data_IF_374533635790
#
_entry.id   IF_374533635790
#
_cell.length_a   1.000
_cell.length_b   1.000
_cell.length_c   1.000
_cell.angle_alpha   90.00
_cell.angle_beta   90.00
_cell.angle_gamma   90.00
#
_symmetry.space_group_name_H-M   'P 1'
#
loop_
_entity.id
_entity.type
_entity.pdbx_description
1 polymer ?
2 polymer ?
#
loop_
_entity_poly.entity_id
_entity_poly.type
_entity_poly.pdbx_seq_one_letter_code
_entity_poly.pdbx_strand_id
2 'polydeoxyribonucleotide' '(DA)(DA)' ?
#
# COMPACT_ATOMS: atom_id res chain seq x y z
N UNK A 2 -17.56 15.52 0.13
CA UNK A 2 -16.58 14.57 -0.43
C UNK A 2 -16.91 13.09 -0.18
N UNK A 3 -16.50 12.58 0.99
CA UNK A 3 -16.73 11.18 1.35
C UNK A 3 -18.18 10.69 1.25
N UNK A 4 -18.33 9.41 0.91
CA UNK A 4 -19.65 8.79 0.78
C UNK A 4 -19.59 7.37 1.36
N UNK A 5 -20.17 7.18 2.54
CA UNK A 5 -20.19 5.88 3.22
C UNK A 5 -21.11 4.90 2.50
N UNK A 6 -20.50 4.04 1.69
CA UNK A 6 -21.22 3.05 0.90
C UNK A 6 -21.32 1.67 1.53
N UNK A 7 -22.51 1.08 1.44
CA UNK A 7 -22.75 -0.25 1.97
C UNK A 7 -22.70 -1.21 0.79
N UNK A 8 -21.82 -2.20 0.85
CA UNK A 8 -21.68 -3.17 -0.23
C UNK A 8 -22.06 -4.58 0.19
N UNK A 9 -22.43 -5.42 -0.79
CA UNK A 9 -22.84 -6.82 -0.58
C UNK A 9 -21.65 -7.77 -0.65
N UNK A 10 -20.84 -7.82 0.40
CA UNK A 10 -19.68 -8.70 0.42
C UNK A 10 -20.01 -10.16 0.72
N UNK A 11 -19.07 -11.09 0.45
CA UNK A 11 -19.24 -12.54 0.66
C UNK A 11 -19.60 -12.95 2.09
N UNK A 12 -19.54 -14.24 2.35
CA UNK A 12 -19.88 -14.75 3.67
C UNK A 12 -18.96 -14.18 4.77
N UNK A 13 -17.70 -14.65 4.84
CA UNK A 13 -16.85 -14.07 5.89
C UNK A 13 -16.27 -12.71 5.49
N UNK A 14 -16.46 -11.71 6.34
CA UNK A 14 -15.95 -10.37 6.10
C UNK A 14 -14.67 -10.18 6.89
N UNK A 15 -13.94 -11.29 7.07
CA UNK A 15 -12.69 -11.29 7.83
C UNK A 15 -11.64 -10.30 7.30
N UNK A 16 -10.68 -9.97 8.16
CA UNK A 16 -9.61 -9.06 7.81
C UNK A 16 -8.29 -9.83 7.78
N UNK A 17 -7.60 -9.74 6.64
CA UNK A 17 -6.34 -10.44 6.44
C UNK A 17 -5.15 -9.78 7.13
N UNK A 18 -4.37 -10.61 7.84
CA UNK A 18 -3.18 -10.15 8.55
C UNK A 18 -2.06 -11.08 8.16
N UNK A 19 -0.83 -10.57 8.21
CA UNK A 19 0.34 -11.36 7.86
C UNK A 19 1.00 -11.91 9.12
N UNK A 20 1.32 -13.20 9.12
CA UNK A 20 1.96 -13.77 10.29
C UNK A 20 3.46 -13.60 10.14
N UNK A 21 4.14 -13.11 11.20
CA UNK A 21 5.60 -12.93 11.09
C UNK A 21 6.23 -14.28 10.82
N UNK A 22 7.54 -14.43 10.98
CA UNK A 22 8.05 -15.77 10.72
C UNK A 22 8.30 -16.59 11.97
N UNK A 23 8.12 -17.90 11.80
CA UNK A 23 8.29 -18.82 12.89
C UNK A 23 7.16 -18.62 13.89
N UNK A 24 5.96 -18.43 13.37
CA UNK A 24 4.78 -18.19 14.21
C UNK A 24 3.53 -18.72 13.51
N UNK A 25 3.09 -19.93 13.89
CA UNK A 25 1.93 -20.55 13.28
C UNK A 25 0.69 -20.47 14.16
N UNK A 26 -0.48 -20.36 13.53
CA UNK A 26 -1.75 -20.26 14.24
C UNK A 26 -2.83 -21.13 13.58
N UNK A 27 -3.63 -21.79 14.42
CA UNK A 27 -4.69 -22.66 13.93
C UNK A 27 -6.04 -21.92 13.88
N UNK A 28 -6.82 -22.21 12.86
CA UNK A 28 -8.13 -21.58 12.68
C UNK A 28 -8.98 -21.81 13.93
N UNK A 29 -9.17 -20.75 14.70
CA UNK A 29 -9.96 -20.86 15.92
C UNK A 29 -9.25 -20.25 17.11
N UNK A 30 -8.06 -19.71 16.88
CA UNK A 30 -7.28 -19.09 17.95
C UNK A 30 -7.43 -17.57 17.97
N UNK A 31 -7.20 -16.99 19.16
CA UNK A 31 -7.28 -15.55 19.34
C UNK A 31 -5.92 -14.94 19.02
N UNK A 32 -5.92 -13.74 18.46
CA UNK A 32 -4.67 -13.07 18.12
C UNK A 32 -4.79 -11.57 18.35
N UNK A 33 -3.65 -10.93 18.57
CA UNK A 33 -3.60 -9.50 18.80
C UNK A 33 -3.20 -8.91 17.46
N UNK A 34 -3.94 -7.92 16.99
CA UNK A 34 -3.64 -7.32 15.69
C UNK A 34 -3.77 -5.81 15.67
N UNK A 35 -3.04 -5.15 14.77
CA UNK A 35 -3.08 -3.69 14.65
C UNK A 35 -4.35 -3.20 13.96
N UNK A 36 -4.93 -2.12 14.48
CA UNK A 36 -6.15 -1.54 13.92
C UNK A 36 -6.04 -0.02 13.81
N UNK A 37 -6.72 0.57 12.83
CA UNK A 37 -6.66 2.02 12.66
C UNK A 37 -5.28 2.47 12.22
N UNK A 38 -4.41 2.74 13.19
CA UNK A 38 -3.04 3.17 12.92
C UNK A 38 -2.13 2.82 14.08
N UNK A 39 -2.52 3.26 15.28
CA UNK A 39 -1.75 2.98 16.48
C UNK A 39 -2.64 2.44 17.59
N UNK A 40 -3.40 1.40 17.26
CA UNK A 40 -4.30 0.75 18.21
C UNK A 40 -4.25 -0.77 18.06
N UNK A 41 -4.47 -1.46 19.19
CA UNK A 41 -4.46 -2.92 19.25
C UNK A 41 -5.89 -3.44 19.41
N UNK A 42 -6.12 -4.68 19.01
CA UNK A 42 -7.44 -5.30 19.11
C UNK A 42 -7.33 -6.81 19.10
N UNK A 43 -8.14 -7.49 19.90
CA UNK A 43 -8.13 -8.94 19.95
C UNK A 43 -9.06 -9.50 18.87
N UNK A 44 -8.53 -10.39 18.05
CA UNK A 44 -9.35 -10.98 17.01
C UNK A 44 -9.25 -12.49 17.04
N UNK A 45 -10.00 -13.16 16.19
CA UNK A 45 -9.96 -14.61 16.12
C UNK A 45 -9.69 -15.07 14.70
N UNK A 46 -8.79 -16.03 14.56
CA UNK A 46 -8.46 -16.55 13.25
C UNK A 46 -9.60 -17.43 12.76
N UNK A 47 -10.19 -17.05 11.63
CA UNK A 47 -11.29 -17.80 11.06
C UNK A 47 -10.73 -18.82 10.09
N UNK A 48 -9.68 -18.44 9.37
CA UNK A 48 -9.05 -19.31 8.40
C UNK A 48 -7.61 -18.87 8.16
N UNK A 49 -6.88 -19.66 7.38
CA UNK A 49 -5.48 -19.35 7.07
C UNK A 49 -5.12 -19.92 5.71
N UNK A 50 -4.90 -19.04 4.74
CA UNK A 50 -4.53 -19.47 3.39
C UNK A 50 -3.21 -18.83 2.98
N UNK A 51 -2.78 -19.12 1.76
CA UNK A 51 -1.53 -18.58 1.26
C UNK A 51 -1.81 -17.40 0.34
N UNK A 52 -3.10 -17.18 0.07
CA UNK A 52 -3.53 -16.08 -0.79
C UNK A 52 -4.22 -14.99 0.02
N UNK A 53 -4.51 -13.88 -0.65
CA UNK A 53 -5.17 -12.75 -0.01
C UNK A 53 -5.62 -11.72 -1.03
N UNK A 54 -6.82 -11.20 -0.85
CA UNK A 54 -7.38 -10.21 -1.77
C UNK A 54 -6.41 -9.07 -2.05
N UNK A 55 -5.61 -8.71 -1.05
CA UNK A 55 -4.64 -7.63 -1.20
C UNK A 55 -3.20 -8.11 -1.31
N UNK A 56 -2.31 -7.24 -1.80
CA UNK A 56 -0.88 -7.54 -1.96
C UNK A 56 -0.26 -7.94 -0.63
N UNK A 57 0.39 -9.09 -0.58
CA UNK A 57 1.00 -9.53 0.66
C UNK A 57 2.00 -8.54 1.24
N UNK A 58 2.28 -7.47 0.52
CA UNK A 58 3.23 -6.48 1.01
C UNK A 58 2.50 -5.33 1.71
N UNK A 59 1.17 -5.40 1.75
CA UNK A 59 0.35 -4.36 2.38
C UNK A 59 -0.42 -4.84 3.61
N UNK A 60 -0.14 -6.05 4.08
CA UNK A 60 -0.88 -6.58 5.22
C UNK A 60 -0.09 -6.51 6.52
N UNK A 61 -0.62 -5.77 7.50
CA UNK A 61 0.03 -5.62 8.79
C UNK A 61 0.25 -7.01 9.37
N UNK A 62 1.20 -7.14 10.28
CA UNK A 62 1.51 -8.44 10.86
C UNK A 62 0.93 -8.66 12.24
N UNK A 63 0.44 -9.88 12.48
CA UNK A 63 -0.11 -10.23 13.78
C UNK A 63 0.94 -9.89 14.85
N UNK A 64 0.49 -9.40 15.98
CA UNK A 64 1.42 -9.05 17.04
C UNK A 64 1.66 -10.19 18.02
N UNK A 65 0.62 -10.95 18.32
CA UNK A 65 0.75 -12.05 19.26
C UNK A 65 -0.39 -13.07 19.13
N UNK A 66 -0.07 -14.34 19.37
CA UNK A 66 -1.05 -15.40 19.31
C UNK A 66 -1.41 -15.81 20.74
N UNK A 67 -2.57 -15.36 21.19
CA UNK A 67 -3.02 -15.65 22.55
C UNK A 67 -3.44 -17.09 22.83
N UNK A 68 -3.37 -17.96 21.82
CA UNK A 68 -3.77 -19.36 22.00
C UNK A 68 -2.86 -20.38 21.34
N UNK A 69 -2.50 -21.41 22.10
CA UNK A 69 -1.66 -22.48 21.59
C UNK A 69 -2.53 -23.31 20.64
N UNK A 70 -3.76 -23.56 21.07
CA UNK A 70 -4.73 -24.30 20.27
C UNK A 70 -6.15 -23.77 20.53
N UNK A 71 -7.05 -23.92 19.53
CA UNK A 71 -8.45 -23.49 19.53
C UNK A 71 -9.19 -23.47 20.86
N UNK A 72 -9.64 -22.29 21.27
CA UNK A 72 -10.39 -22.12 22.51
C UNK A 72 -11.85 -22.53 22.26
N UNK A 73 -12.12 -22.96 21.04
CA UNK A 73 -13.45 -23.41 20.65
C UNK A 73 -13.40 -24.90 20.36
N UNK A 74 -14.42 -25.63 20.79
CA UNK A 74 -14.48 -27.06 20.53
C UNK A 74 -14.66 -27.28 19.04
N UNK A 75 -14.16 -28.41 18.53
CA UNK A 75 -14.29 -28.72 17.11
C UNK A 75 -15.77 -28.66 16.72
N UNK A 76 -16.63 -28.99 17.68
CA UNK A 76 -18.08 -28.98 17.48
C UNK A 76 -18.60 -27.55 17.50
N UNK A 77 -18.45 -26.90 18.65
CA UNK A 77 -18.88 -25.53 18.85
C UNK A 77 -18.47 -24.67 17.65
N UNK A 78 -17.19 -24.77 17.30
CA UNK A 78 -16.65 -24.02 16.18
C UNK A 78 -17.49 -24.27 14.94
N UNK A 79 -17.51 -25.52 14.49
CA UNK A 79 -18.28 -25.92 13.32
C UNK A 79 -19.70 -25.36 13.40
N UNK A 80 -20.24 -25.36 14.61
CA UNK A 80 -21.58 -24.88 14.87
C UNK A 80 -21.69 -23.38 14.69
N UNK A 81 -20.93 -22.62 15.47
CA UNK A 81 -20.94 -21.17 15.39
C UNK A 81 -20.83 -20.64 13.97
N UNK A 82 -19.84 -21.15 13.23
CA UNK A 82 -19.65 -20.75 11.84
C UNK A 82 -20.96 -20.94 11.09
N UNK A 83 -21.53 -22.12 11.21
CA UNK A 83 -22.81 -22.42 10.56
C UNK A 83 -23.79 -21.34 10.96
N UNK A 84 -24.06 -21.27 12.26
CA UNK A 84 -25.00 -20.31 12.81
C UNK A 84 -24.83 -18.94 12.15
N UNK A 85 -23.61 -18.40 12.25
CA UNK A 85 -23.32 -17.10 11.66
C UNK A 85 -23.74 -17.04 10.20
N UNK A 86 -23.38 -18.09 9.47
CA UNK A 86 -23.67 -18.22 8.04
C UNK A 86 -25.17 -18.33 7.77
N UNK A 87 -25.78 -19.38 8.33
CA UNK A 87 -27.20 -19.65 8.15
C UNK A 87 -28.13 -18.50 8.52
N UNK A 88 -27.89 -17.85 9.66
CA UNK A 88 -28.72 -16.76 10.14
C UNK A 88 -28.24 -15.36 9.78
N UNK A 89 -27.22 -15.26 8.94
CA UNK A 89 -26.70 -13.96 8.51
C UNK A 89 -26.25 -13.04 9.63
N UNK A 90 -25.28 -13.50 10.40
CA UNK A 90 -24.72 -12.71 11.49
C UNK A 90 -23.21 -12.61 11.25
N UNK A 91 -22.62 -11.45 11.54
CA UNK A 91 -21.18 -11.26 11.35
C UNK A 91 -20.43 -12.31 12.13
N UNK A 92 -19.57 -13.06 11.46
CA UNK A 92 -18.81 -14.12 12.11
C UNK A 92 -18.10 -13.59 13.36
N UNK A 93 -17.54 -12.39 13.26
CA UNK A 93 -16.85 -11.83 14.42
C UNK A 93 -17.84 -11.58 15.54
N UNK A 94 -19.00 -11.04 15.18
CA UNK A 94 -20.08 -10.74 16.12
C UNK A 94 -20.44 -12.00 16.91
N UNK A 95 -20.69 -13.09 16.19
CA UNK A 95 -21.06 -14.36 16.80
C UNK A 95 -19.95 -14.93 17.68
N UNK A 96 -18.74 -15.03 17.14
CA UNK A 96 -17.61 -15.57 17.88
C UNK A 96 -17.30 -14.89 19.20
N UNK A 97 -17.16 -13.57 19.18
CA UNK A 97 -16.84 -12.89 20.41
C UNK A 97 -17.96 -12.85 21.42
N UNK A 98 -19.21 -12.75 20.97
CA UNK A 98 -20.33 -12.74 21.90
C UNK A 98 -20.50 -14.13 22.50
N UNK A 99 -20.24 -15.15 21.69
CA UNK A 99 -20.37 -16.54 22.10
C UNK A 99 -19.28 -16.99 23.05
N UNK A 100 -18.16 -16.29 23.02
CA UNK A 100 -17.00 -16.63 23.85
C UNK A 100 -17.28 -16.59 25.35
N UNK A 101 -17.67 -15.41 25.88
CA UNK A 101 -17.97 -15.26 27.31
C UNK A 101 -18.89 -16.35 27.84
N UNK A 102 -19.80 -16.80 27.00
CA UNK A 102 -20.76 -17.84 27.36
C UNK A 102 -20.08 -19.19 27.49
N UNK A 103 -19.40 -19.60 26.43
CA UNK A 103 -18.73 -20.90 26.41
C UNK A 103 -17.78 -21.15 27.57
N UNK A 104 -17.12 -20.10 28.04
CA UNK A 104 -16.13 -20.20 29.12
C UNK A 104 -16.67 -20.05 30.55
N UNK A 105 -17.46 -19.01 30.79
CA UNK A 105 -18.01 -18.77 32.12
C UNK A 105 -19.13 -19.76 32.45
N UNK B 1 -0.84 -20.11 3.65
CA UNK B 1 -0.42 -20.27 5.06
C UNK B 1 0.09 -19.00 5.73
N UNK B 2 0.55 -18.01 4.95
CA UNK B 2 1.03 -16.77 5.58
C UNK B 2 -0.05 -15.72 5.82
N UNK B 3 -1.24 -15.94 5.27
CA UNK B 3 -2.34 -15.00 5.43
C UNK B 3 -3.35 -15.44 6.48
N UNK B 4 -3.27 -14.85 7.66
CA UNK B 4 -4.19 -15.15 8.73
C UNK B 4 -5.39 -14.24 8.51
N UNK B 5 -6.57 -14.84 8.51
CA UNK B 5 -7.81 -14.12 8.32
C UNK B 5 -8.42 -13.90 9.69
N UNK B 6 -8.35 -12.68 10.20
CA UNK B 6 -8.91 -12.42 11.51
C UNK B 6 -10.26 -11.74 11.46
N UNK B 7 -11.13 -12.13 12.40
CA UNK B 7 -12.47 -11.58 12.49
C UNK B 7 -12.52 -10.58 13.64
N UNK B 8 -12.89 -9.33 13.34
CA UNK B 8 -12.95 -8.31 14.37
C UNK B 8 -14.36 -7.80 14.64
N UNK B 9 -14.59 -7.30 15.87
CA UNK B 9 -15.89 -6.75 16.32
C UNK B 9 -16.04 -5.28 15.90
N UNK B 10 -16.39 -5.09 14.62
CA UNK B 10 -16.56 -3.76 14.02
C UNK B 10 -17.91 -3.11 14.34
N UNK B 11 -17.94 -1.77 14.27
CA UNK B 11 -19.11 -0.92 14.51
C UNK B 11 -20.43 -1.37 13.80
N UNK B 12 -21.50 -0.57 13.86
CA UNK B 12 -22.77 -0.98 13.27
C UNK B 12 -22.64 -1.03 11.78
N UNK B 13 -22.46 0.13 11.12
CA UNK B 13 -22.32 0.08 9.66
C UNK B 13 -20.88 -0.22 9.26
N UNK B 14 -20.66 -1.28 8.50
CA UNK B 14 -19.30 -1.59 8.08
C UNK B 14 -19.14 -1.16 6.62
N UNK B 15 -19.75 -0.02 6.32
CA UNK B 15 -19.71 0.55 4.98
C UNK B 15 -18.30 0.88 4.51
N UNK B 16 -18.15 1.09 3.20
CA UNK B 16 -16.87 1.42 2.61
C UNK B 16 -16.94 2.84 2.05
N UNK B 17 -16.01 3.69 2.47
CA UNK B 17 -15.91 5.08 2.05
C UNK B 17 -15.32 5.20 0.66
N UNK B 18 -15.97 6.03 -0.15
CA UNK B 18 -15.54 6.32 -1.51
C UNK B 18 -15.64 7.83 -1.67
N UNK B 19 -14.80 8.39 -2.51
CA UNK B 19 -14.82 9.82 -2.73
C UNK B 19 -15.64 10.20 -3.95
N UNK B 20 -16.48 11.23 -3.80
CA UNK B 20 -17.30 11.69 -4.91
C UNK B 20 -16.50 12.66 -5.74
N UNK B 21 -16.53 12.50 -7.07
CA UNK B 21 -15.80 13.38 -8.00
C UNK B 21 -16.22 14.84 -7.87
N UNK B 22 -15.89 15.60 -8.90
CA UNK B 22 -16.18 17.03 -9.03
C UNK B 22 -17.64 17.22 -9.43
N UNK B 23 -18.36 18.10 -8.73
CA UNK B 23 -19.75 18.36 -9.09
C UNK B 23 -20.60 17.14 -9.35
N UNK B 24 -20.70 16.28 -8.34
CA UNK B 24 -21.51 15.06 -8.42
C UNK B 24 -22.00 14.74 -7.01
N UNK B 25 -23.26 15.06 -6.75
CA UNK B 25 -23.88 14.85 -5.45
C UNK B 25 -24.78 13.62 -5.42
N UNK B 26 -24.80 12.93 -4.27
CA UNK B 26 -25.65 11.76 -4.09
C UNK B 26 -26.26 11.74 -2.70
N UNK B 27 -27.54 11.39 -2.62
CA UNK B 27 -28.19 11.34 -1.32
C UNK B 27 -28.23 9.93 -0.75
N UNK B 28 -28.16 9.84 0.57
CA UNK B 28 -28.17 8.56 1.26
C UNK B 28 -29.37 7.73 0.86
N UNK B 29 -29.13 6.66 0.13
CA UNK B 29 -30.20 5.79 -0.32
C UNK B 29 -30.14 5.50 -1.80
N UNK B 30 -29.14 6.04 -2.48
CA UNK B 30 -29.00 5.83 -3.92
C UNK B 30 -27.91 4.82 -4.23
N UNK B 31 -28.04 4.16 -5.37
CA UNK B 31 -27.06 3.16 -5.78
C UNK B 31 -25.96 3.86 -6.57
N UNK B 32 -24.75 3.34 -6.43
CA UNK B 32 -23.60 3.91 -7.13
C UNK B 32 -22.67 2.79 -7.60
N UNK B 33 -21.89 3.09 -8.62
CA UNK B 33 -20.94 2.12 -9.15
C UNK B 33 -19.58 2.54 -8.62
N UNK B 34 -18.85 1.59 -8.04
CA UNK B 34 -17.53 1.91 -7.48
C UNK B 34 -16.48 0.83 -7.77
N UNK B 35 -15.20 1.19 -7.62
CA UNK B 35 -14.09 0.28 -7.85
C UNK B 35 -13.81 -0.66 -6.68
N UNK B 36 -13.59 -1.94 -6.97
CA UNK B 36 -13.29 -2.90 -5.92
C UNK B 36 -12.13 -3.78 -6.37
N UNK B 37 -11.39 -4.31 -5.40
CA UNK B 37 -10.25 -5.16 -5.72
C UNK B 37 -9.12 -4.36 -6.31
N UNK B 38 -9.11 -4.23 -7.64
CA UNK B 38 -8.07 -3.49 -8.34
C UNK B 38 -8.66 -2.95 -9.65
N UNK B 39 -9.13 -3.84 -10.50
CA UNK B 39 -9.75 -3.41 -11.74
C UNK B 39 -11.05 -4.15 -11.98
N UNK B 40 -11.97 -3.94 -11.04
CA UNK B 40 -13.30 -4.54 -11.06
C UNK B 40 -14.27 -3.51 -10.51
N UNK B 41 -15.51 -3.54 -10.98
CA UNK B 41 -16.51 -2.59 -10.51
C UNK B 41 -17.67 -3.36 -9.89
N UNK B 42 -18.43 -2.68 -9.03
CA UNK B 42 -19.58 -3.29 -8.37
C UNK B 42 -20.60 -2.25 -7.93
N UNK B 43 -21.88 -2.62 -8.00
CA UNK B 43 -22.96 -1.73 -7.60
C UNK B 43 -23.06 -1.64 -6.08
N UNK B 44 -23.05 -0.42 -5.58
CA UNK B 44 -23.15 -0.20 -4.14
C UNK B 44 -24.32 0.72 -3.83
N UNK B 45 -24.58 0.89 -2.54
CA UNK B 45 -25.68 1.75 -2.11
C UNK B 45 -25.16 2.70 -1.04
N UNK B 46 -25.41 3.99 -1.26
CA UNK B 46 -24.98 5.02 -0.32
C UNK B 46 -25.77 4.93 0.97
N UNK B 47 -25.07 4.71 2.08
CA UNK B 47 -25.71 4.61 3.39
C UNK B 47 -25.72 5.97 4.07
N UNK B 48 -24.60 6.67 3.96
CA UNK B 48 -24.42 7.97 4.56
C UNK B 48 -23.49 8.83 3.72
N UNK B 49 -23.36 10.09 4.10
CA UNK B 49 -22.50 11.04 3.39
C UNK B 49 -21.94 12.06 4.38
N UNK B 50 -20.66 11.96 4.70
CA UNK B 50 -20.05 12.91 5.64
C UNK B 50 -18.85 13.60 4.99
N UNK B 51 -18.22 14.50 5.75
CA UNK B 51 -17.05 15.23 5.26
C UNK B 51 -15.78 14.57 5.79
N UNK B 52 -15.96 13.64 6.73
CA UNK B 52 -14.83 12.93 7.32
C UNK B 52 -14.79 11.46 6.90
N UNK B 53 -13.73 10.77 7.28
CA UNK B 53 -13.57 9.36 6.96
C UNK B 53 -12.39 8.77 7.73
N UNK B 54 -12.56 7.53 8.18
CA UNK B 54 -11.53 6.84 8.94
C UNK B 54 -10.15 6.92 8.28
N UNK B 55 -10.11 6.94 6.96
CA UNK B 55 -8.84 7.01 6.24
C UNK B 55 -8.58 8.37 5.59
N UNK B 56 -7.31 8.65 5.24
CA UNK B 56 -6.97 9.93 4.61
C UNK B 56 -7.69 10.10 3.27
N UNK B 57 -8.34 11.25 3.10
CA UNK B 57 -9.08 11.56 1.88
C UNK B 57 -8.20 11.44 0.65
N UNK B 58 -6.93 11.12 0.85
CA UNK B 58 -5.97 10.98 -0.23
C UNK B 58 -5.90 9.57 -0.80
N UNK B 59 -6.48 8.59 -0.09
CA UNK B 59 -6.42 7.23 -0.60
C UNK B 59 -7.75 6.51 -0.74
N UNK B 60 -8.80 7.26 -1.08
CA UNK B 60 -10.11 6.65 -1.27
C UNK B 60 -10.53 6.81 -2.73
N UNK B 61 -10.71 5.68 -3.41
CA UNK B 61 -11.11 5.69 -4.82
C UNK B 61 -12.38 6.52 -4.98
N UNK B 62 -12.61 7.01 -6.19
CA UNK B 62 -13.80 7.82 -6.45
C UNK B 62 -14.92 7.05 -7.14
N UNK B 63 -16.15 7.35 -6.73
CA UNK B 63 -17.31 6.70 -7.32
C UNK B 63 -17.24 6.90 -8.83
N UNK B 64 -17.66 5.90 -9.58
CA UNK B 64 -17.62 5.99 -11.03
C UNK B 64 -18.89 6.63 -11.58
N UNK B 65 -20.03 6.28 -11.02
CA UNK B 65 -21.30 6.83 -11.49
C UNK B 65 -22.43 6.63 -10.49
N UNK B 66 -23.37 7.56 -10.46
CA UNK B 66 -24.52 7.47 -9.58
C UNK B 66 -25.72 7.03 -10.39
N UNK B 67 -26.10 5.77 -10.22
CA UNK B 67 -27.22 5.19 -10.96
C UNK B 67 -28.58 5.66 -10.46
N UNK B 68 -28.59 6.63 -9.56
CA UNK B 68 -29.85 7.14 -9.02
C UNK B 68 -29.85 8.64 -8.76
N UNK B 69 -31.01 9.26 -8.95
CA UNK B 69 -31.18 10.68 -8.72
C UNK B 69 -32.04 10.86 -7.47
N UNK B 70 -32.93 9.90 -7.26
CA UNK B 70 -33.83 9.91 -6.11
C UNK B 70 -33.71 8.54 -5.43
N UNK B 71 -33.55 8.52 -4.09
CA UNK B 71 -33.43 7.28 -3.33
C UNK B 71 -34.40 6.21 -3.80
N UNK B 72 -33.88 5.01 -4.03
CA UNK B 72 -34.72 3.91 -4.49
C UNK B 72 -35.43 3.25 -3.30
N UNK B 73 -35.15 3.75 -2.10
CA UNK B 73 -35.76 3.22 -0.89
C UNK B 73 -36.69 4.27 -0.28
N UNK B 74 -37.87 3.82 0.15
CA UNK B 74 -38.85 4.69 0.78
C UNK B 74 -38.23 5.28 2.05
N UNK B 75 -38.58 6.52 2.39
CA UNK B 75 -38.03 7.13 3.59
C UNK B 75 -38.33 6.25 4.81
N UNK B 76 -39.45 5.53 4.72
CA UNK B 76 -39.87 4.64 5.80
C UNK B 76 -39.11 3.32 5.71
N UNK B 77 -39.20 2.67 4.55
CA UNK B 77 -38.52 1.41 4.31
C UNK B 77 -37.05 1.53 4.71
N UNK B 78 -36.42 2.63 4.28
CA UNK B 78 -35.01 2.88 4.60
C UNK B 78 -34.80 2.88 6.11
N UNK B 79 -35.48 3.78 6.82
CA UNK B 79 -35.34 3.85 8.26
C UNK B 79 -35.60 2.49 8.88
N UNK B 80 -36.54 1.75 8.30
CA UNK B 80 -36.89 0.43 8.78
C UNK B 80 -35.73 -0.55 8.58
N UNK B 81 -35.32 -0.74 7.32
CA UNK B 81 -34.22 -1.63 6.98
C UNK B 81 -32.97 -1.41 7.84
N UNK B 82 -32.59 -0.15 8.00
CA UNK B 82 -31.42 0.17 8.82
C UNK B 82 -31.62 -0.37 10.23
N UNK B 83 -32.79 -0.06 10.79
CA UNK B 83 -33.13 -0.51 12.14
C UNK B 83 -32.99 -2.04 12.17
N UNK B 84 -33.77 -2.69 11.33
CA UNK B 84 -33.76 -4.15 11.21
C UNK B 84 -32.33 -4.68 11.26
N UNK B 85 -31.50 -4.16 10.37
CA UNK B 85 -30.10 -4.55 10.28
C UNK B 85 -29.41 -4.46 11.64
N UNK B 86 -29.52 -3.30 12.27
CA UNK B 86 -28.89 -3.10 13.57
C UNK B 86 -29.50 -3.94 14.69
N UNK B 87 -30.82 -3.90 14.81
CA UNK B 87 -31.55 -4.62 15.85
C UNK B 87 -31.26 -6.13 15.85
N UNK B 88 -31.33 -6.75 14.68
CA UNK B 88 -31.11 -8.19 14.57
C UNK B 88 -29.70 -8.62 14.19
N UNK B 89 -28.74 -7.70 14.24
CA UNK B 89 -27.35 -8.03 13.92
C UNK B 89 -27.13 -8.62 12.54
N UNK B 90 -27.50 -7.87 11.51
CA UNK B 90 -27.32 -8.32 10.14
C UNK B 90 -26.53 -7.26 9.39
N UNK B 91 -25.59 -7.68 8.55
CA UNK B 91 -24.79 -6.72 7.79
C UNK B 91 -25.70 -5.79 6.96
N UNK B 92 -25.50 -4.49 7.11
CA UNK B 92 -26.32 -3.52 6.39
C UNK B 92 -26.36 -3.81 4.89
N UNK B 93 -25.20 -4.12 4.33
CA UNK B 93 -25.15 -4.42 2.90
C UNK B 93 -26.00 -5.63 2.60
N UNK B 94 -25.93 -6.63 3.46
CA UNK B 94 -26.71 -7.86 3.30
C UNK B 94 -28.20 -7.55 3.20
N UNK B 95 -28.72 -6.82 4.19
CA UNK B 95 -30.13 -6.49 4.20
C UNK B 95 -30.53 -5.68 2.98
N UNK B 96 -29.86 -4.54 2.78
CA UNK B 96 -30.15 -3.65 1.64
C UNK B 96 -30.28 -4.35 0.30
N UNK B 97 -29.23 -5.06 -0.10
CA UNK B 97 -29.23 -5.74 -1.38
C UNK B 97 -30.20 -6.90 -1.48
N UNK B 98 -30.44 -7.59 -0.36
CA UNK B 98 -31.38 -8.71 -0.37
C UNK B 98 -32.80 -8.16 -0.39
N UNK B 99 -32.99 -7.05 0.32
CA UNK B 99 -34.30 -6.42 0.42
C UNK B 99 -34.74 -5.66 -0.83
N UNK B 100 -33.79 -5.29 -1.68
CA UNK B 100 -34.10 -4.54 -2.89
C UNK B 100 -34.97 -5.32 -3.89
N UNK B 101 -34.51 -6.49 -4.33
CA UNK B 101 -35.26 -7.31 -5.29
C UNK B 101 -36.73 -7.46 -4.91
N UNK B 102 -37.01 -7.53 -3.61
CA UNK B 102 -38.37 -7.69 -3.13
C UNK B 102 -39.14 -6.38 -3.20
N UNK B 103 -38.54 -5.31 -2.69
CA UNK B 103 -39.17 -4.00 -2.68
C UNK B 103 -39.73 -3.58 -4.03
N UNK B 104 -39.02 -3.96 -5.09
CA UNK B 104 -39.43 -3.61 -6.45
C UNK B 104 -40.61 -4.46 -6.94
N UNK C 1 12.39 18.12 -25.42
CA UNK C 1 13.62 18.87 -25.09
C UNK C 1 13.60 19.64 -23.76
N UNK C 2 12.45 19.66 -23.06
CA UNK C 2 12.43 20.39 -21.77
C UNK C 2 13.30 19.78 -20.68
N UNK C 3 12.90 18.60 -20.20
CA UNK C 3 13.62 17.92 -19.14
C UNK C 3 14.64 16.89 -19.63
N UNK C 4 15.83 16.93 -19.03
CA UNK C 4 16.92 16.01 -19.36
C UNK C 4 17.05 14.95 -18.27
N UNK C 5 16.92 13.69 -18.65
CA UNK C 5 17.00 12.59 -17.68
C UNK C 5 18.42 12.05 -17.55
N UNK C 6 19.08 12.48 -16.48
CA UNK C 6 20.47 12.10 -16.20
C UNK C 6 20.62 10.88 -15.30
N UNK C 7 21.59 10.03 -15.64
CA UNK C 7 21.86 8.83 -14.86
C UNK C 7 23.12 9.13 -14.05
N UNK C 8 23.03 9.04 -12.73
CA UNK C 8 24.18 9.32 -11.88
C UNK C 8 24.66 8.10 -11.12
N UNK C 9 25.93 8.10 -10.69
CA UNK C 9 26.55 7.00 -9.94
C UNK C 9 26.43 7.20 -8.44
N UNK C 10 25.26 6.95 -7.86
CA UNK C 10 25.07 7.13 -6.43
C UNK C 10 25.59 5.96 -5.57
N UNK C 11 25.72 6.18 -4.25
CA UNK C 11 26.21 5.21 -3.27
C UNK C 11 25.49 3.85 -3.31
N UNK C 12 25.79 3.00 -2.32
CA UNK C 12 25.16 1.68 -2.29
C UNK C 12 23.65 1.79 -2.10
N UNK C 13 23.19 2.22 -0.91
CA UNK C 13 21.75 2.33 -0.71
C UNK C 13 21.17 3.60 -1.36
N UNK C 14 20.22 3.42 -2.27
CA UNK C 14 19.60 4.56 -2.95
C UNK C 14 18.26 4.84 -2.28
N UNK C 15 18.23 4.61 -0.96
CA UNK C 15 17.07 4.80 -0.12
C UNK C 15 16.48 6.22 -0.12
N UNK C 16 15.20 6.32 0.21
CA UNK C 16 14.49 7.59 0.28
C UNK C 16 14.22 7.95 1.75
N UNK C 17 14.70 9.11 2.19
CA UNK C 17 14.51 9.55 3.55
C UNK C 17 13.12 10.13 3.81
N UNK C 18 12.50 9.67 4.90
CA UNK C 18 11.19 10.14 5.31
C UNK C 18 11.28 10.47 6.78
N UNK C 19 10.41 11.37 7.24
CA UNK C 19 10.43 11.79 8.63
C UNK C 19 9.36 11.07 9.44
N UNK C 20 9.74 10.55 10.60
CA UNK C 20 8.81 9.84 11.48
C UNK C 20 8.05 10.83 12.34
N UNK C 21 6.72 10.71 12.37
CA UNK C 21 5.90 11.61 13.19
C UNK C 21 6.36 11.59 14.65
N UNK C 22 5.54 12.14 15.54
CA UNK C 22 5.86 12.19 16.96
C UNK C 22 5.36 10.92 17.65
N UNK C 23 6.20 10.31 18.48
CA UNK C 23 5.83 9.11 19.19
C UNK C 23 5.50 7.93 18.28
N UNK C 24 6.39 7.65 17.34
CA UNK C 24 6.21 6.56 16.38
C UNK C 24 7.59 6.03 15.99
N UNK C 25 7.98 4.91 16.58
CA UNK C 25 9.29 4.30 16.31
C UNK C 25 9.21 3.12 15.35
N UNK C 26 10.24 2.96 14.52
CA UNK C 26 10.32 1.86 13.57
C UNK C 26 11.72 1.26 13.50
N UNK C 27 11.79 -0.06 13.47
CA UNK C 27 13.08 -0.75 13.40
C UNK C 27 13.48 -1.07 11.97
N UNK C 28 14.79 -1.05 11.73
CA UNK C 28 15.32 -1.36 10.41
C UNK C 28 14.87 -2.74 9.98
N UNK C 29 13.90 -2.80 9.08
CA UNK C 29 13.43 -4.09 8.61
C UNK C 29 11.92 -4.14 8.54
N UNK C 30 11.28 -3.03 8.92
CA UNK C 30 9.83 -2.94 8.91
C UNK C 30 9.27 -2.25 7.68
N UNK C 31 8.04 -2.59 7.33
CA UNK C 31 7.37 -2.00 6.19
C UNK C 31 6.68 -0.73 6.67
N UNK C 32 6.55 0.25 5.79
CA UNK C 32 5.90 1.50 6.13
C UNK C 32 5.15 2.06 4.93
N UNK C 33 4.17 2.91 5.19
CA UNK C 33 3.39 3.53 4.13
C UNK C 33 3.94 4.95 4.05
N UNK C 34 4.27 5.39 2.83
CA UNK C 34 4.83 6.73 2.67
C UNK C 34 4.27 7.47 1.46
N UNK C 35 4.42 8.80 1.44
CA UNK C 35 3.94 9.66 0.35
C UNK C 35 4.90 9.64 -0.84
N UNK C 36 4.35 9.57 -2.05
CA UNK C 36 5.19 9.56 -3.25
C UNK C 36 4.54 10.45 -4.30
N UNK C 37 5.36 11.02 -5.17
CA UNK C 37 4.84 11.89 -6.21
C UNK C 37 4.30 13.18 -5.63
N UNK C 38 3.04 13.15 -5.18
CA UNK C 38 2.41 14.32 -4.60
C UNK C 38 1.14 13.94 -3.87
N UNK C 39 0.28 13.19 -4.54
CA UNK C 39 -0.99 12.76 -3.98
C UNK C 39 -1.21 11.25 -4.04
N UNK C 40 -0.18 10.48 -3.70
CA UNK C 40 -0.31 9.03 -3.69
C UNK C 40 0.62 8.39 -2.68
N UNK C 41 0.30 7.17 -2.28
CA UNK C 41 1.12 6.48 -1.31
C UNK C 41 1.66 5.16 -1.85
N UNK C 42 2.66 4.62 -1.16
CA UNK C 42 3.28 3.36 -1.55
C UNK C 42 3.92 2.68 -0.34
N UNK C 43 3.94 1.36 -0.36
CA UNK C 43 4.53 0.59 0.73
C UNK C 43 6.03 0.55 0.57
N UNK C 44 6.76 0.86 1.63
CA UNK C 44 8.21 0.82 1.57
C UNK C 44 8.74 0.03 2.74
N UNK C 45 10.04 -0.21 2.77
CA UNK C 45 10.66 -0.95 3.87
C UNK C 45 11.84 -0.15 4.40
N UNK C 46 11.85 0.06 5.71
CA UNK C 46 12.93 0.81 6.31
C UNK C 46 14.22 0.02 6.21
N UNK C 47 15.26 0.65 5.67
CA UNK C 47 16.55 -0.02 5.57
C UNK C 47 17.41 0.38 6.75
N UNK C 48 17.27 1.63 7.17
CA UNK C 48 18.03 2.12 8.31
C UNK C 48 17.34 3.33 8.91
N UNK C 49 17.87 3.81 10.02
CA UNK C 49 17.30 4.96 10.71
C UNK C 49 18.39 5.75 11.43
N UNK C 50 18.64 6.97 10.99
CA UNK C 50 19.64 7.80 11.63
C UNK C 50 19.02 9.14 12.01
N UNK C 51 19.82 10.02 12.58
CA UNK C 51 19.32 11.33 12.99
C UNK C 51 19.72 12.37 11.95
N UNK C 52 20.50 11.93 10.96
CA UNK C 52 20.96 12.81 9.88
C UNK C 52 20.20 12.55 8.59
N UNK C 53 20.39 13.43 7.62
CA UNK C 53 19.72 13.31 6.33
C UNK C 53 20.36 14.22 5.29
N UNK C 54 20.61 13.68 4.10
CA UNK C 54 21.21 14.43 3.01
C UNK C 54 20.47 15.75 2.79
N UNK C 55 19.16 15.73 3.06
CA UNK C 55 18.33 16.92 2.88
C UNK C 55 17.88 17.55 4.20
N UNK C 56 17.46 18.83 4.16
CA UNK C 56 17.00 19.55 5.34
C UNK C 56 15.81 18.84 5.99
N UNK C 57 15.92 18.57 7.28
CA UNK C 57 14.87 17.88 8.03
C UNK C 57 13.53 18.60 7.96
N UNK C 58 13.52 19.76 7.31
CA UNK C 58 12.31 20.57 7.19
C UNK C 58 11.65 20.32 5.83
N UNK C 59 12.29 19.47 5.03
CA UNK C 59 11.84 19.19 3.67
C UNK C 59 11.45 17.73 3.38
N UNK C 60 11.32 16.89 4.40
CA UNK C 60 10.98 15.50 4.13
C UNK C 60 9.63 15.05 4.69
N UNK C 61 8.82 14.51 3.78
CA UNK C 61 7.49 14.00 4.10
C UNK C 61 7.54 13.09 5.32
N UNK C 62 6.40 12.94 5.99
CA UNK C 62 6.33 12.11 7.17
C UNK C 62 5.66 10.77 6.89
N UNK C 63 6.22 9.71 7.45
CA UNK C 63 5.67 8.37 7.28
C UNK C 63 4.19 8.39 7.65
N UNK C 64 3.38 7.66 6.91
CA UNK C 64 1.95 7.60 7.17
C UNK C 64 1.61 6.56 8.24
N UNK C 65 2.12 5.34 8.08
CA UNK C 65 1.87 4.25 9.02
C UNK C 65 3.01 3.25 9.04
N UNK C 66 3.15 2.54 10.15
CA UNK C 66 4.16 1.51 10.26
C UNK C 66 3.43 0.16 10.25
N UNK C 67 3.50 -0.54 9.13
CA UNK C 67 2.83 -1.83 8.95
C UNK C 67 3.42 -2.98 9.75
N UNK C 68 4.54 -2.75 10.43
CA UNK C 68 5.19 -3.82 11.21
C UNK C 68 5.78 -3.38 12.55
N UNK C 69 5.42 -4.10 13.61
CA UNK C 69 5.94 -3.80 14.93
C UNK C 69 7.34 -4.39 15.05
N UNK C 70 7.55 -5.50 14.35
CA UNK C 70 8.86 -6.17 14.34
C UNK C 70 9.24 -6.53 12.90
N UNK C 71 10.54 -6.62 12.61
CA UNK C 71 11.07 -6.96 11.29
C UNK C 71 10.42 -8.21 10.69
N UNK C 72 9.91 -8.08 9.47
CA UNK C 72 9.25 -9.20 8.78
C UNK C 72 10.31 -10.10 8.15
N UNK C 73 11.58 -9.72 8.31
CA UNK C 73 12.68 -10.49 7.76
C UNK C 73 13.54 -11.02 8.89
N UNK C 74 14.01 -12.26 8.74
CA UNK C 74 14.86 -12.88 9.75
C UNK C 74 16.16 -12.10 9.82
N UNK C 75 16.74 -12.01 11.01
CA UNK C 75 17.97 -11.28 11.19
C UNK C 75 19.03 -11.82 10.23
N UNK C 76 18.87 -13.08 9.82
CA UNK C 76 19.81 -13.72 8.89
C UNK C 76 19.44 -13.38 7.45
N UNK C 77 18.19 -13.63 7.09
CA UNK C 77 17.67 -13.33 5.76
C UNK C 77 18.04 -11.89 5.43
N UNK C 78 17.70 -10.99 6.33
CA UNK C 78 17.99 -9.57 6.16
C UNK C 78 19.49 -9.39 5.88
N UNK C 79 20.31 -9.76 6.85
CA UNK C 79 21.75 -9.63 6.69
C UNK C 79 22.16 -10.15 5.31
N UNK C 80 21.49 -11.22 4.88
CA UNK C 80 21.77 -11.86 3.59
C UNK C 80 21.35 -10.97 2.42
N UNK C 81 20.05 -10.70 2.34
CA UNK C 81 19.48 -9.89 1.27
C UNK C 81 20.30 -8.64 1.00
N UNK C 82 20.58 -7.84 2.03
CA UNK C 82 21.35 -6.62 1.83
C UNK C 82 22.67 -6.94 1.17
N UNK C 83 23.39 -7.93 1.69
CA UNK C 83 24.66 -8.29 1.08
C UNK C 83 24.40 -8.59 -0.38
N UNK C 84 23.51 -9.55 -0.61
CA UNK C 84 23.14 -9.94 -1.97
C UNK C 84 23.01 -8.71 -2.86
N UNK C 85 22.13 -7.80 -2.46
CA UNK C 85 21.90 -6.58 -3.22
C UNK C 85 23.21 -5.85 -3.51
N UNK C 86 24.01 -5.65 -2.47
CA UNK C 86 25.28 -4.96 -2.62
C UNK C 86 26.31 -5.69 -3.48
N UNK C 87 26.57 -6.94 -3.13
CA UNK C 87 27.55 -7.76 -3.84
C UNK C 87 27.24 -7.94 -5.33
N UNK C 88 25.97 -8.16 -5.65
CA UNK C 88 25.56 -8.38 -7.04
C UNK C 88 24.99 -7.15 -7.74
N UNK C 89 25.18 -5.98 -7.15
CA UNK C 89 24.70 -4.73 -7.73
C UNK C 89 23.24 -4.75 -8.16
N UNK C 90 22.34 -4.92 -7.20
CA UNK C 90 20.92 -4.90 -7.48
C UNK C 90 20.28 -3.89 -6.54
N UNK C 91 19.22 -3.23 -6.98
CA UNK C 91 18.54 -2.24 -6.16
C UNK C 91 18.00 -2.87 -4.87
N UNK C 92 18.41 -2.33 -3.72
CA UNK C 92 17.96 -2.86 -2.44
C UNK C 92 16.45 -3.04 -2.40
N UNK C 93 15.73 -2.04 -2.88
CA UNK C 93 14.28 -2.13 -2.89
C UNK C 93 13.82 -3.27 -3.78
N UNK C 94 14.46 -3.39 -4.93
CA UNK C 94 14.14 -4.45 -5.90
C UNK C 94 14.30 -5.81 -5.23
N UNK C 95 15.43 -6.00 -4.55
CA UNK C 95 15.72 -7.25 -3.87
C UNK C 95 14.72 -7.56 -2.77
N UNK C 96 14.58 -6.64 -1.81
CA UNK C 96 13.67 -6.85 -0.68
C UNK C 96 12.22 -7.11 -1.05
N UNK C 97 11.64 -6.31 -1.92
CA UNK C 97 10.26 -6.52 -2.27
C UNK C 97 9.99 -7.75 -3.12
N UNK C 98 10.96 -8.14 -3.94
CA UNK C 98 10.78 -9.33 -4.77
C UNK C 98 11.00 -10.57 -3.92
N UNK C 99 11.93 -10.47 -2.97
CA UNK C 99 12.25 -11.59 -2.09
C UNK C 99 11.19 -11.82 -1.02
N UNK C 100 10.36 -10.81 -0.79
CA UNK C 100 9.32 -10.89 0.23
C UNK C 100 8.28 -11.98 -0.04
N UNK C 101 7.53 -11.87 -1.15
CA UNK C 101 6.51 -12.87 -1.47
C UNK C 101 6.98 -14.32 -1.35
N UNK C 102 8.27 -14.54 -1.61
CA UNK C 102 8.82 -15.88 -1.54
C UNK C 102 9.12 -16.28 -0.11
N UNK C 103 9.69 -15.37 0.64
CA UNK C 103 10.05 -15.62 2.03
C UNK C 103 8.86 -16.17 2.82
N UNK C 104 7.66 -15.81 2.40
CA UNK C 104 6.46 -16.26 3.10
C UNK C 104 5.52 -17.11 2.24
N UNK C 105 5.88 -18.38 2.05
CA UNK C 105 5.05 -19.28 1.26
C UNK C 105 5.13 -20.71 1.79
N UNK D 2 14.10 10.31 14.13
CA UNK D 2 13.03 10.91 13.29
C UNK D 2 13.28 10.71 11.79
N UNK D 3 14.52 10.42 11.42
CA UNK D 3 14.85 10.21 10.01
C UNK D 3 15.05 8.74 9.67
N UNK D 4 14.09 8.18 8.93
CA UNK D 4 14.15 6.78 8.53
C UNK D 4 14.45 6.64 7.06
N UNK D 5 15.59 6.02 6.75
CA UNK D 5 15.99 5.80 5.37
C UNK D 5 15.18 4.63 4.82
N UNK D 6 14.17 4.94 4.00
CA UNK D 6 13.31 3.92 3.43
C UNK D 6 13.69 3.53 2.01
N UNK D 7 13.63 2.23 1.73
CA UNK D 7 13.95 1.72 0.40
C UNK D 7 12.63 1.41 -0.30
N UNK D 8 12.42 2.03 -1.46
CA UNK D 8 11.19 1.83 -2.23
C UNK D 8 11.42 1.04 -3.50
N UNK D 9 10.35 0.43 -4.03
CA UNK D 9 10.42 -0.35 -5.27
C UNK D 9 10.07 0.57 -6.44
N UNK D 10 11.04 1.38 -6.84
CA UNK D 10 10.87 2.33 -7.93
C UNK D 10 10.91 1.63 -9.30
N UNK D 11 10.29 2.24 -10.34
CA UNK D 11 10.25 1.67 -11.68
C UNK D 11 11.60 1.42 -12.38
N UNK D 12 11.52 1.23 -13.69
CA UNK D 12 12.67 0.98 -14.57
C UNK D 12 13.87 1.91 -14.30
N UNK D 13 14.02 3.01 -15.08
CA UNK D 13 15.20 3.80 -14.69
C UNK D 13 14.85 4.73 -13.55
N UNK D 14 15.83 4.93 -12.67
CA UNK D 14 15.66 5.79 -11.52
C UNK D 14 16.44 7.07 -11.78
N UNK D 15 16.38 7.51 -13.04
CA UNK D 15 17.07 8.71 -13.50
C UNK D 15 16.63 9.99 -12.80
N UNK D 16 17.49 11.00 -12.88
CA UNK D 16 17.24 12.33 -12.30
C UNK D 16 16.91 13.33 -13.41
N UNK D 17 15.75 13.97 -13.31
CA UNK D 17 15.30 14.96 -14.27
C UNK D 17 15.96 16.31 -14.04
N UNK D 18 16.48 16.87 -15.12
CA UNK D 18 17.13 18.17 -15.09
C UNK D 18 16.55 18.98 -16.21
N UNK D 19 16.57 20.30 -16.04
CA UNK D 19 16.02 21.20 -17.04
C UNK D 19 17.11 21.70 -17.97
N UNK D 20 16.84 21.65 -19.27
CA UNK D 20 17.79 22.11 -20.27
C UNK D 20 17.63 23.61 -20.47
N UNK D 21 18.72 24.37 -20.36
CA UNK D 21 18.67 25.82 -20.54
C UNK D 21 18.02 26.16 -21.89
N UNK D 22 18.08 27.41 -22.30
CA UNK D 22 17.48 27.76 -23.58
C UNK D 22 18.51 27.70 -24.69
N UNK D 23 18.12 27.13 -25.82
CA UNK D 23 19.01 26.99 -26.97
C UNK D 23 20.12 25.98 -26.80
N UNK D 24 19.78 24.79 -26.32
CA UNK D 24 20.77 23.71 -26.11
C UNK D 24 20.10 22.35 -26.06
N UNK D 25 20.16 21.61 -27.17
CA UNK D 25 19.56 20.29 -27.18
C UNK D 25 20.58 19.18 -26.94
N UNK D 26 20.08 18.08 -26.39
CA UNK D 26 20.90 16.92 -26.05
C UNK D 26 20.27 15.62 -26.55
N UNK D 27 21.12 14.75 -27.08
CA UNK D 27 20.70 13.44 -27.61
C UNK D 27 20.74 12.41 -26.48
N UNK D 28 19.76 11.51 -26.46
CA UNK D 28 19.73 10.47 -25.44
C UNK D 28 20.99 9.61 -25.61
N UNK D 29 21.95 9.78 -24.71
CA UNK D 29 23.18 9.02 -24.78
C UNK D 29 24.40 9.90 -24.62
N UNK D 30 24.15 11.17 -24.33
CA UNK D 30 25.21 12.14 -24.15
C UNK D 30 25.56 12.38 -22.69
N UNK D 31 26.80 12.76 -22.45
CA UNK D 31 27.29 13.05 -21.10
C UNK D 31 26.93 14.50 -20.79
N UNK D 32 26.60 14.81 -19.55
CA UNK D 32 26.25 16.17 -19.17
C UNK D 32 26.73 16.51 -17.78
N UNK D 33 26.90 17.79 -17.50
CA UNK D 33 27.33 18.27 -16.19
C UNK D 33 26.08 18.79 -15.51
N UNK D 34 25.83 18.36 -14.28
CA UNK D 34 24.64 18.81 -13.56
C UNK D 34 24.91 19.07 -12.08
N UNK D 35 24.08 19.89 -11.43
CA UNK D 35 24.28 20.17 -10.02
C UNK D 35 23.65 19.12 -9.10
N UNK D 36 24.34 18.79 -8.01
CA UNK D 36 23.81 17.83 -7.04
C UNK D 36 24.08 18.33 -5.64
N UNK D 37 23.31 17.81 -4.68
CA UNK D 37 23.47 18.24 -3.30
C UNK D 37 22.98 19.67 -3.18
N UNK D 38 23.88 20.61 -3.39
CA UNK D 38 23.55 22.03 -3.33
C UNK D 38 24.61 22.87 -4.04
N UNK D 39 25.87 22.65 -3.68
CA UNK D 39 26.98 23.38 -4.28
C UNK D 39 28.03 22.42 -4.81
N UNK D 40 27.59 21.42 -5.56
CA UNK D 40 28.50 20.43 -6.12
C UNK D 40 28.04 20.03 -7.52
N UNK D 41 28.98 19.61 -8.36
CA UNK D 41 28.67 19.20 -9.72
C UNK D 41 29.09 17.74 -9.93
N UNK D 42 28.54 17.12 -10.96
CA UNK D 42 28.88 15.74 -11.27
C UNK D 42 28.46 15.39 -12.69
N UNK D 43 29.25 14.58 -13.37
CA UNK D 43 28.93 14.22 -14.74
C UNK D 43 27.87 13.14 -14.80
N UNK D 44 26.84 13.37 -15.61
CA UNK D 44 25.78 12.42 -15.74
C UNK D 44 25.63 12.02 -17.19
N UNK D 45 24.66 11.15 -17.47
CA UNK D 45 24.42 10.67 -18.82
C UNK D 45 22.93 10.75 -19.12
N UNK D 46 22.58 11.39 -20.22
CA UNK D 46 21.18 11.50 -20.58
C UNK D 46 20.64 10.15 -21.01
N UNK D 47 19.60 9.69 -20.32
CA UNK D 47 18.97 8.41 -20.60
C UNK D 47 17.86 8.62 -21.62
N UNK D 48 17.11 9.69 -21.44
CA UNK D 48 16.02 10.04 -22.34
C UNK D 48 15.70 11.51 -22.18
N UNK D 49 14.79 12.01 -23.01
CA UNK D 49 14.40 13.41 -22.95
C UNK D 49 12.94 13.55 -23.36
N UNK D 50 12.11 13.98 -22.42
CA UNK D 50 10.69 14.16 -22.67
C UNK D 50 10.27 15.59 -22.32
N UNK D 51 9.00 15.89 -22.53
CA UNK D 51 8.46 17.22 -22.25
C UNK D 51 7.80 17.22 -20.88
N UNK D 52 7.67 16.04 -20.29
CA UNK D 52 7.05 15.91 -18.97
C UNK D 52 8.09 15.56 -17.90
N UNK D 53 7.64 15.55 -16.65
CA UNK D 53 8.50 15.22 -15.51
C UNK D 53 7.65 15.04 -14.26
N UNK D 54 7.97 14.02 -13.47
CA UNK D 54 7.22 13.75 -12.26
C UNK D 54 7.11 14.99 -11.37
N UNK D 55 8.10 15.87 -11.45
CA UNK D 55 8.13 17.08 -10.65
C UNK D 55 7.78 18.33 -11.44
N UNK D 56 7.33 19.39 -10.74
CA UNK D 56 6.97 20.66 -11.37
C UNK D 56 8.18 21.22 -12.11
N UNK D 57 7.98 21.54 -13.39
CA UNK D 57 9.08 22.05 -14.20
C UNK D 57 9.78 23.28 -13.65
N UNK D 58 9.24 23.89 -12.59
CA UNK D 58 9.90 25.07 -12.04
C UNK D 58 10.76 24.73 -10.84
N UNK D 59 10.93 23.42 -10.59
CA UNK D 59 11.74 22.96 -9.47
C UNK D 59 12.93 22.10 -9.90
N UNK D 60 13.21 22.09 -11.20
CA UNK D 60 14.31 21.29 -11.74
C UNK D 60 15.52 22.13 -12.08
N UNK D 61 16.64 21.88 -11.42
CA UNK D 61 17.84 22.64 -11.71
C UNK D 61 18.23 22.43 -13.17
N UNK D 62 18.98 23.38 -13.71
CA UNK D 62 19.36 23.33 -15.12
C UNK D 62 20.74 22.74 -15.38
N UNK D 63 20.83 21.93 -16.43
CA UNK D 63 22.08 21.31 -16.81
C UNK D 63 23.12 22.41 -16.98
N UNK D 64 24.35 22.14 -16.55
CA UNK D 64 25.43 23.11 -16.64
C UNK D 64 26.03 23.13 -18.05
N UNK D 65 26.34 21.96 -18.59
CA UNK D 65 26.91 21.88 -19.92
C UNK D 65 26.82 20.48 -20.51
N UNK D 66 26.77 20.41 -21.84
CA UNK D 66 26.70 19.16 -22.58
C UNK D 66 28.09 18.82 -23.08
N UNK D 67 28.75 17.87 -22.42
CA UNK D 67 30.11 17.51 -22.79
C UNK D 67 30.25 16.65 -24.03
N UNK D 68 29.26 16.66 -24.92
CA UNK D 68 29.36 15.86 -26.13
C UNK D 68 28.24 16.15 -27.12
N UNK D 71 26.48 10.66 -29.42
CA UNK D 71 26.37 9.64 -28.38
C UNK D 71 27.68 8.93 -28.12
N UNK D 72 28.24 9.11 -26.92
CA UNK D 72 29.50 8.46 -26.56
C UNK D 72 29.33 6.94 -26.56
N UNK D 73 28.08 6.51 -26.72
CA UNK D 73 27.75 5.09 -26.76
C UNK D 73 27.20 4.73 -28.13
N UNK D 74 27.66 3.59 -28.65
CA UNK D 74 27.21 3.12 -29.95
C UNK D 74 25.70 2.91 -29.89
N UNK D 75 25.02 3.01 -31.02
CA UNK D 75 23.57 2.81 -31.06
C UNK D 75 23.27 1.39 -30.59
N UNK D 76 24.22 0.49 -30.81
CA UNK D 76 24.08 -0.90 -30.40
C UNK D 76 24.42 -1.04 -28.92
N UNK D 77 25.64 -0.66 -28.54
CA UNK D 77 26.10 -0.71 -27.15
C UNK D 77 25.05 -0.13 -26.22
N UNK D 78 24.53 1.03 -26.59
CA UNK D 78 23.51 1.70 -25.80
C UNK D 78 22.30 0.80 -25.63
N UNK D 79 21.64 0.49 -26.75
CA UNK D 79 20.46 -0.37 -26.71
C UNK D 79 20.75 -1.62 -25.88
N UNK D 80 22.00 -2.09 -25.94
CA UNK D 80 22.40 -3.28 -25.22
C UNK D 80 22.45 -3.00 -23.71
N UNK D 81 23.33 -2.08 -23.31
CA UNK D 81 23.47 -1.74 -21.89
C UNK D 81 22.13 -1.53 -21.20
N UNK D 82 21.23 -0.77 -21.82
CA UNK D 82 19.92 -0.53 -21.23
C UNK D 82 19.22 -1.85 -20.96
N UNK D 83 19.20 -2.72 -21.96
CA UNK D 83 18.58 -4.03 -21.81
C UNK D 83 19.23 -4.73 -20.63
N UNK D 84 20.54 -4.88 -20.71
CA UNK D 84 21.31 -5.52 -19.65
C UNK D 84 20.84 -5.04 -18.30
N UNK D 85 20.96 -3.73 -18.07
CA UNK D 85 20.56 -3.13 -16.82
C UNK D 85 19.15 -3.54 -16.43
N UNK D 86 18.23 -3.50 -17.39
CA UNK D 86 16.86 -3.88 -17.09
C UNK D 86 16.65 -5.38 -16.86
N UNK D 87 17.13 -6.20 -17.78
CA UNK D 87 16.99 -7.65 -17.69
C UNK D 87 17.62 -8.28 -16.46
N UNK D 88 18.79 -7.78 -16.08
CA UNK D 88 19.52 -8.29 -14.92
C UNK D 88 19.35 -7.42 -13.68
N UNK D 89 18.33 -6.57 -13.68
CA UNK D 89 18.05 -5.71 -12.55
C UNK D 89 19.28 -5.01 -11.97
N UNK D 90 19.83 -4.08 -12.73
CA UNK D 90 20.99 -3.32 -12.31
C UNK D 90 20.70 -1.84 -12.47
N UNK D 91 21.21 -1.01 -11.57
CA UNK D 91 20.98 0.44 -11.65
C UNK D 91 21.53 0.97 -12.97
N UNK D 92 20.63 1.55 -13.77
CA UNK D 92 21.01 2.08 -15.07
C UNK D 92 22.27 2.96 -14.99
N UNK D 93 22.37 3.77 -13.95
CA UNK D 93 23.54 4.61 -13.79
C UNK D 93 24.75 3.74 -13.53
N UNK D 94 24.57 2.73 -12.68
CA UNK D 94 25.65 1.81 -12.33
C UNK D 94 26.26 1.20 -13.59
N UNK D 95 25.41 0.62 -14.42
CA UNK D 95 25.86 -0.01 -15.66
C UNK D 95 26.61 0.95 -16.57
N UNK D 96 25.94 2.03 -16.97
CA UNK D 96 26.52 3.00 -17.87
C UNK D 96 27.88 3.56 -17.45
N UNK D 97 27.99 3.99 -16.19
CA UNK D 97 29.24 4.54 -15.72
C UNK D 97 30.40 3.56 -15.59
N UNK D 98 30.10 2.32 -15.21
CA UNK D 98 31.18 1.34 -15.09
C UNK D 98 31.51 0.77 -16.47
N UNK D 99 30.51 0.74 -17.35
CA UNK D 99 30.69 0.22 -18.69
C UNK D 99 31.49 1.17 -19.58
N UNK D 100 31.46 2.46 -19.26
CA UNK D 100 32.18 3.45 -20.08
C UNK D 100 33.69 3.28 -20.11
N UNK D 101 34.35 3.24 -18.93
CA UNK D 101 35.81 3.09 -18.90
C UNK D 101 36.31 1.96 -19.81
N UNK D 102 35.52 0.90 -19.90
CA UNK D 102 35.90 -0.24 -20.75
C UNK D 102 35.63 0.04 -22.22
N UNK D 103 34.44 0.59 -22.51
CA UNK D 103 34.04 0.92 -23.88
C UNK D 103 35.17 1.64 -24.62
#
# INVERSE_FOLDING_TARGET
MPVAHVALPVPLPRTFDYLLPEGMTVKAGCRVRVPFGKQQERIGIVVSVSDASELPLNELKAVVEVLDSEPVFTHSVWRLLLWAADYYHHPIGDVLFHALPILLR
MPVAHVALPVPLPRTFDYLLPEGMTVKAGCRVRVPFGKQQERIGIVVSVSDASELPLNELKAVVEVLDSEPVFTHSVWRLLLWAADYYHHPIGDVLFHALPILLR
MPVAHVALPVPLPRTFDYLLPEGMTVKAGCRVRVPFGKQQERIGIVVSVSDASELPLNELKAVVEVLDSEPVFTHSVWRLLLWAADYYHHPIGDVLFHALPILLR
MPVAHVALPVPLPRTFDYLLPEGMTVKAGCRVRVPFGKQQERIGIVVSVSDASELPLNELKAVVEVLDSEPVFTHSVWRLLLWAADYYHHPIGDVLFHALPILLR
#
